data_IF_644119636009
#
_entry.id   IF_644119636009
#
_cell.length_a   1.000
_cell.length_b   1.000
_cell.length_c   1.000
_cell.angle_alpha   90.00
_cell.angle_beta   90.00
_cell.angle_gamma   90.00
#
_symmetry.space_group_name_H-M   'P 1'
#
loop_
_entity.id
_entity.type
_entity.pdbx_description
1 polymer ?
#
# COMPACT_ATOMS: atom_id res chain seq x y z
N UNK A 1 -12.28 1.35 29.95
CA UNK A 1 -11.81 2.01 29.29
C UNK A 1 -12.66 2.22 27.87
N UNK A 2 -13.81 2.94 27.71
CA UNK A 2 -14.49 2.98 26.46
C UNK A 2 -14.11 4.67 25.60
N UNK A 3 -14.24 4.61 24.35
CA UNK A 3 -14.51 6.25 23.64
C UNK A 3 -15.43 6.51 24.15
N UNK A 4 -15.38 7.63 24.81
CA UNK A 4 -16.88 8.97 25.18
C UNK A 4 -17.33 9.21 23.52
N UNK A 5 -18.86 9.11 23.68
CA UNK A 5 -19.93 9.53 22.65
C UNK A 5 -18.91 10.80 21.93
N UNK A 6 -18.31 11.86 22.04
CA UNK A 6 -17.28 12.89 21.44
C UNK A 6 -16.41 12.22 20.53
N UNK A 7 -16.02 11.04 20.92
CA UNK A 7 -15.01 10.24 19.95
C UNK A 7 -15.40 9.72 18.56
N UNK A 8 -17.04 9.32 18.42
CA UNK A 8 -17.47 8.57 17.47
C UNK A 8 -17.55 9.73 16.71
N UNK A 9 -18.28 11.12 16.57
CA UNK A 9 -17.96 12.27 15.64
C UNK A 9 -16.85 12.59 15.09
N UNK A 10 -15.93 12.21 16.08
CA UNK A 10 -14.38 12.59 15.25
C UNK A 10 -13.72 11.28 14.10
N UNK A 11 -14.00 10.36 14.51
CA UNK A 11 -13.77 8.81 14.10
C UNK A 11 -14.75 8.99 12.55
N UNK A 12 -15.68 9.43 12.75
CA UNK A 12 -16.75 9.38 11.40
C UNK A 12 -16.44 10.45 10.53
N UNK A 13 -15.85 11.74 10.94
CA UNK A 13 -15.32 12.64 10.17
C UNK A 13 -14.03 12.26 9.70
N UNK A 14 -12.84 11.76 10.12
CA UNK A 14 -11.60 10.63 9.85
C UNK A 14 -11.85 9.64 8.25
N UNK A 15 -13.14 8.78 8.47
CA UNK A 15 -13.15 8.02 7.56
C UNK A 15 -14.00 8.81 6.67
N UNK A 16 -14.73 9.54 6.42
CA UNK A 16 -14.69 10.51 5.54
C UNK A 16 -13.93 11.48 4.61
N UNK A 17 -12.98 11.99 5.76
CA UNK A 17 -12.50 12.79 5.32
C UNK A 17 -11.51 12.46 3.90
N UNK A 18 -11.55 13.51 3.02
CA UNK A 18 -10.44 13.13 1.56
C UNK A 18 -9.32 13.67 1.47
N UNK A 19 -8.86 14.06 2.78
CA UNK A 19 -7.30 14.78 3.09
C UNK A 19 -6.63 13.67 2.43
N UNK A 20 -6.66 12.60 3.13
CA UNK A 20 -5.56 11.30 3.36
C UNK A 20 -6.65 10.02 2.64
N UNK A 21 -5.75 9.85 1.56
CA UNK A 21 -6.67 8.56 1.29
C UNK A 21 -5.76 7.22 1.95
N UNK A 22 -6.59 6.21 1.79
CA UNK A 22 -6.00 4.74 1.94
C UNK A 22 -4.67 4.68 1.67
N UNK A 23 -4.46 4.28 0.14
CA UNK A 23 -2.97 4.55 -0.55
C UNK A 23 -1.94 5.25 0.09
N UNK A 24 -2.67 6.31 0.35
CA UNK A 24 -1.28 7.60 0.56
C UNK A 24 -0.88 7.27 1.97
N UNK A 25 -2.04 6.94 3.34
CA UNK A 25 -1.88 6.53 4.51
C UNK A 25 -0.84 5.18 4.44
N UNK A 26 -1.16 4.06 3.66
CA UNK A 26 -0.46 2.93 3.44
C UNK A 26 0.97 3.28 3.22
N UNK A 27 1.36 3.87 1.95
CA UNK A 27 2.54 4.76 1.54
C UNK A 27 3.54 5.21 2.59
N UNK A 28 2.86 6.29 3.60
CA UNK A 28 3.53 6.83 4.61
C UNK A 28 4.08 5.86 5.43
N UNK A 29 2.99 4.83 5.87
CA UNK A 29 3.23 3.88 6.85
C UNK A 29 4.71 2.81 6.25
N UNK A 30 4.15 2.67 4.75
CA UNK A 30 5.66 1.55 4.52
C UNK A 30 7.02 2.44 4.43
N UNK A 31 7.10 3.82 4.31
CA UNK A 31 7.93 4.14 3.97
C UNK A 31 8.54 4.60 5.46
N UNK A 32 7.96 4.57 6.21
CA UNK A 32 8.31 4.78 7.71
C UNK A 32 8.65 3.46 7.93
N UNK A 33 8.19 2.56 8.43
CA UNK A 33 8.27 1.27 8.30
C UNK A 33 9.69 0.58 7.72
N UNK A 34 9.83 0.87 7.02
CA UNK A 34 11.31 0.40 6.23
C UNK A 34 12.14 0.92 6.68
N UNK A 35 12.24 2.01 7.49
CA UNK A 35 13.30 2.80 8.33
C UNK A 35 13.17 2.26 9.52
N UNK A 36 12.75 1.43 9.73
CA UNK A 36 13.11 1.20 11.48
C UNK A 36 13.91 0.13 11.43
N UNK A 37 14.40 0.03 12.58
CA UNK A 37 16.20 -0.72 12.69
C UNK A 37 15.72 -2.12 12.89
N UNK A 38 14.76 -2.37 13.07
CA UNK A 38 14.00 -4.30 13.16
C UNK A 38 13.82 -4.64 11.66
N UNK A 39 13.61 -3.80 10.37
CA UNK A 39 13.06 -4.44 9.81
C UNK A 39 14.19 -5.69 9.22
N UNK A 40 13.57 -6.40 8.75
CA UNK A 40 14.40 -7.65 8.21
C UNK A 40 14.83 -7.46 6.57
N UNK A 41 16.17 -7.71 6.46
CA UNK A 41 17.14 -6.66 5.42
C UNK A 41 17.62 -8.24 5.13
N UNK A 42 17.77 -8.63 3.68
CA UNK A 42 18.64 -9.80 3.24
C UNK A 42 19.45 -8.93 1.65
N UNK A 43 20.97 -8.76 1.91
CA UNK A 43 21.59 -8.38 1.09
C UNK A 43 21.51 -7.20 0.68
N UNK A 44 21.14 -6.73 2.09
CA UNK A 44 21.09 -4.92 2.33
C UNK A 44 19.58 -4.53 2.29
N UNK A 45 18.94 -4.99 1.27
CA UNK A 45 17.44 -4.78 0.57
C UNK A 45 16.09 -5.07 2.17
N UNK A 46 15.36 -4.06 2.07
CA UNK A 46 14.24 -4.33 2.82
C UNK A 46 13.13 -5.39 2.54
N UNK A 47 12.93 -6.81 3.07
CA UNK A 47 12.16 -7.70 2.89
C UNK A 47 10.86 -7.60 2.99
N UNK A 48 9.59 -7.36 2.58
CA UNK A 48 8.29 -7.28 2.66
C UNK A 48 7.90 -8.92 2.81
N UNK A 49 7.15 -9.81 3.65
CA UNK A 49 6.77 -10.62 4.39
C UNK A 49 5.42 -10.12 4.62
N UNK A 50 4.15 -10.80 3.80
CA UNK A 50 3.25 -11.05 4.35
C UNK A 50 2.12 -12.34 3.38
N UNK A 51 1.48 -12.71 4.85
CA UNK A 51 0.62 -13.35 4.40
C UNK A 51 -0.98 -13.24 3.90
N UNK A 52 -0.96 -13.74 2.85
CA UNK A 52 -2.78 -13.62 2.44
C UNK A 52 -3.87 -13.85 2.80
N UNK A 53 -4.71 -13.13 2.96
CA UNK A 53 -5.57 -13.07 4.53
C UNK A 53 -7.55 -12.68 3.68
N UNK A 54 -8.11 -13.81 4.07
CA UNK A 54 -9.21 -13.79 3.91
C UNK A 54 -10.56 -13.39 5.03
N UNK A 55 -10.62 -12.72 4.69
CA UNK A 55 -11.56 -11.63 5.83
C UNK A 55 -13.06 -11.76 5.31
N UNK A 56 -13.72 -12.37 5.95
CA UNK A 56 -15.27 -12.25 6.03
C UNK A 56 -15.90 -11.25 6.58
N UNK A 57 -16.96 -10.68 5.37
CA UNK A 57 -18.28 -9.93 5.81
C UNK A 57 -19.59 -10.21 5.66
N UNK A 58 -20.03 -9.84 6.81
CA UNK A 58 -22.15 -9.79 6.93
C UNK A 58 -22.24 -9.36 6.16
N UNK A 59 -21.69 -7.96 5.88
CA UNK A 59 -22.67 -6.68 5.21
C UNK A 59 -23.16 -7.24 3.81
N UNK A 60 -24.39 -7.63 3.61
CA UNK A 60 -25.20 -7.88 2.21
C UNK A 60 -24.78 -7.43 1.29
N UNK A 61 -24.84 -5.84 0.97
CA UNK A 61 -24.51 -4.70 0.22
C UNK A 61 -23.14 -4.14 0.70
N UNK A 62 -22.01 -4.93 1.05
CA UNK A 62 -20.67 -4.15 0.98
C UNK A 62 -19.85 -4.33 -0.57
N UNK A 63 -18.89 -2.97 -0.46
CA UNK A 63 -18.57 -2.91 -2.04
C UNK A 63 -17.46 -4.18 -2.05
N UNK A 64 -17.33 -4.32 -3.41
CA UNK A 64 -15.88 -5.33 -3.46
C UNK A 64 -15.94 -6.74 -2.78
N UNK A 65 -17.38 -7.14 -1.91
CA UNK A 65 -17.23 -8.55 -1.33
C UNK A 65 -17.26 -9.54 -2.46
N UNK A 66 -16.38 -10.26 -2.35
CA UNK A 66 -16.50 -11.37 -3.11
C UNK A 66 -17.04 -12.71 -2.66
N UNK A 67 -17.48 -13.79 -2.93
CA UNK A 67 -17.84 -15.09 -2.22
C UNK A 67 -16.25 -15.91 -3.03
N UNK A 68 -15.54 -16.49 -1.12
CA UNK A 68 -14.10 -16.74 -1.81
C UNK A 68 -14.12 -18.46 -1.16
N UNK A 69 -13.73 -18.96 -2.02
CA UNK A 69 -13.20 -20.50 -1.27
C UNK A 69 -12.10 -20.83 -0.17
N UNK A 70 -12.17 -21.46 0.84
CA UNK A 70 -11.50 -21.59 1.51
C UNK A 70 -10.62 -22.98 1.43
N UNK A 71 -9.34 -22.83 0.49
CA UNK A 71 -8.75 -24.20 0.23
C UNK A 71 -7.63 -25.08 1.30
N UNK A 72 -7.74 -24.06 2.69
CA UNK A 72 -7.15 -24.86 3.62
C UNK A 72 -7.83 -26.04 4.36
N UNK A 73 -7.35 -27.36 4.67
CA UNK A 73 -8.16 -28.51 4.88
C UNK A 73 -8.66 -28.41 6.91
N UNK A 74 -8.90 -27.49 7.26
CA UNK A 74 -9.02 -26.59 8.39
C UNK A 74 -10.35 -27.12 8.38
N UNK A 75 -11.13 -28.33 9.33
CA UNK A 75 -12.49 -28.62 9.36
C UNK A 75 -13.48 -27.21 10.00
N UNK A 76 -12.64 -26.51 10.71
CA UNK A 76 -13.71 -25.56 11.53
C UNK A 76 -13.87 -24.22 10.70
N UNK A 77 -13.02 -24.41 9.56
CA UNK A 77 -13.31 -23.11 8.18
C UNK A 77 -14.82 -23.63 7.67
N UNK A 78 -15.98 -22.06 7.29
CA UNK A 78 -16.57 -22.88 6.11
C UNK A 78 -15.81 -22.44 5.31
N UNK A 79 -16.17 -23.72 4.12
CA UNK A 79 -15.36 -24.08 2.36
C UNK A 79 -15.61 -22.61 1.75
N UNK A 80 -16.86 -22.12 2.31
CA UNK A 80 -16.88 -20.59 1.75
C UNK A 80 -17.00 -19.56 2.18
N UNK A 81 -16.59 -18.27 2.46
CA UNK A 81 -16.66 -17.09 3.25
C UNK A 81 -17.13 -15.84 1.92
N UNK A 82 -18.22 -15.17 2.39
CA UNK A 82 -18.55 -13.79 1.32
C UNK A 82 -17.26 -13.05 1.81
N UNK A 83 -16.41 -12.25 1.45
CA UNK A 83 -15.59 -11.30 2.29
C UNK A 83 -14.27 -10.81 1.20
N UNK A 84 -13.56 -10.10 1.49
CA UNK A 84 -12.14 -9.57 0.69
C UNK A 84 -11.14 -10.40 1.37
N UNK A 85 -10.72 -10.24 0.33
CA UNK A 85 -9.05 -11.19 -0.02
C UNK A 85 -8.01 -10.37 -0.21
N UNK A 86 -7.67 -10.15 0.89
CA UNK A 86 -5.88 -9.43 0.49
C UNK A 86 -4.87 -10.38 0.30
N UNK A 87 -4.93 -10.70 -0.36
CA UNK A 87 -3.22 -11.44 -1.01
C UNK A 87 -2.42 -10.76 -1.01
N UNK A 88 -1.25 -11.27 -0.38
CA UNK A 88 0.13 -10.52 -0.21
C UNK A 88 1.12 -11.60 -1.01
N UNK A 89 2.07 -11.35 -1.81
CA UNK A 89 3.14 -12.09 -2.34
C UNK A 89 4.10 -11.37 -1.36
N UNK A 90 5.12 -12.60 -0.74
CA UNK A 90 6.48 -11.81 -0.48
C UNK A 90 7.30 -11.17 -1.54
N UNK A 91 7.85 -9.86 -1.77
CA UNK A 91 8.63 -8.92 -2.44
C UNK A 91 9.45 -8.66 -2.23
N UNK A 92 10.53 -9.12 -2.82
CA UNK A 92 12.22 -8.12 -2.69
C UNK A 92 11.90 -6.65 -2.97
N UNK A 93 12.03 -5.69 -2.11
CA UNK A 93 11.74 -4.39 -2.41
C UNK A 93 13.22 -3.85 -2.66
N UNK A 94 13.45 -4.01 -4.00
CA UNK A 94 14.31 -3.68 -5.34
C UNK A 94 13.32 -1.93 -4.95
N UNK A 95 14.69 -1.20 -4.62
CA UNK A 95 14.64 0.17 -5.11
C UNK A 95 14.48 0.42 -6.52
N UNK A 96 13.64 -0.06 -7.05
CA UNK A 96 13.50 0.89 -8.74
C UNK A 96 13.50 2.88 -8.03
N UNK A 97 14.74 3.14 -7.84
CA UNK A 97 14.73 4.31 -8.18
C UNK A 97 14.46 5.12 -9.40
N UNK A 98 12.98 5.22 -9.86
CA UNK A 98 12.75 5.07 -11.23
C UNK A 98 12.64 7.03 -11.45
N UNK A 99 14.08 6.96 -11.62
CA UNK A 99 14.26 7.95 -12.96
C UNK A 99 12.80 8.90 -12.46
N UNK A 100 12.46 9.95 -12.06
CA UNK A 100 11.50 10.98 -12.17
C UNK A 100 12.20 12.16 -11.34
N UNK A 101 13.32 12.10 -11.62
CA UNK A 101 14.45 13.67 -11.35
C UNK A 101 15.47 13.88 -12.23
N UNK A 102 15.50 13.10 -13.41
CA UNK A 102 16.58 13.07 -14.40
C UNK A 102 15.80 13.64 -15.70
N UNK A 103 14.75 13.31 -16.05
CA UNK A 103 14.40 13.66 -17.60
C UNK A 103 13.64 14.93 -17.48
N UNK A 104 13.60 15.91 -16.51
CA UNK A 104 13.66 17.45 -16.90
C UNK A 104 15.26 18.20 -16.77
N UNK A 105 16.15 17.28 -16.61
CA UNK A 105 17.67 17.93 -16.36
C UNK A 105 18.06 17.70 -17.82
N UNK A 106 17.86 17.16 -18.54
CA UNK A 106 18.53 16.15 -19.80
C UNK A 106 17.99 16.84 -20.77
N UNK A 107 16.89 17.38 -20.93
CA UNK A 107 16.59 18.03 -22.29
C UNK A 107 16.64 19.36 -22.08
N UNK A 108 17.03 19.65 -21.30
CA UNK A 108 17.05 21.98 -20.95
C UNK A 108 18.42 22.10 -21.58
N UNK A 109 19.54 21.39 -21.54
CA UNK A 109 20.68 21.48 -21.41
C UNK A 109 21.30 21.53 -23.09
N UNK A 110 20.88 20.78 -23.69
CA UNK A 110 21.23 20.56 -25.16
C UNK A 110 20.50 21.19 -26.46
N UNK A 111 19.89 22.63 -25.87
CA UNK A 111 19.17 23.22 -26.90
C UNK A 111 20.12 24.18 -26.74
N UNK A 112 21.07 25.08 -25.44
CA UNK A 112 21.85 25.50 -25.68
C UNK A 112 23.40 26.16 -25.49
N UNK A 113 23.58 24.61 -26.33
CA UNK A 113 25.32 24.41 -26.46
C UNK A 113 25.27 24.54 -28.41
N UNK A 114 23.87 23.80 -29.10
CA UNK A 114 23.66 24.51 -30.14
C UNK A 114 23.83 25.74 -31.41
N UNK A 115 23.59 26.64 -30.56
CA UNK A 115 23.23 28.24 -31.08
C UNK A 115 23.85 29.01 -30.70
N UNK A 116 25.30 28.55 -29.96
CA UNK A 116 26.10 28.71 -29.83
C UNK A 116 27.69 28.99 -30.68
N UNK A 117 27.60 27.85 -31.48
CA UNK A 117 28.69 27.60 -32.72
C UNK A 117 28.41 27.11 -34.45
N UNK A 118 27.06 28.11 -35.16
CA UNK A 118 26.80 28.07 -35.79
C UNK A 118 27.04 29.76 -36.00
N UNK A 119 28.25 30.24 -36.80
CA UNK A 119 28.48 30.94 -37.66
C UNK A 119 28.65 30.23 -38.78
#
# INVERSE_FOLDING_TARGET
>A
MGLTQNYYTQALHWFHSKAITAQQLSTMWHEWLITHPKVHRQRGQAVDVGDGIKVGKEGKKMPAVKKLHNESENVTKSEWIRGHYFGVITLYQIRLIAHTMNYQATSGSRLIYESAHSD
#
